data_IF_664426465836
#
_entry.id   IF_664426465836
#
_cell.length_a   1.000
_cell.length_b   1.000
_cell.length_c   1.000
_cell.angle_alpha   90.00
_cell.angle_beta   90.00
_cell.angle_gamma   90.00
#
_symmetry.space_group_name_H-M   'P 1'
#
loop_
_entity.id
_entity.type
_entity.pdbx_description
1 polymer ?
2 branched ?
3 non-polymer ?
4 non-polymer ?
5 non-polymer ?
6 non-polymer ?
7 non-polymer ?
8 water ?
#
# COMPACT_ATOMS: atom_id res chain seq x y z
N UNK A 1 6.85 12.79 6.40
CA UNK A 1 8.28 13.10 6.16
C UNK A 1 8.39 14.11 5.02
N UNK A 2 8.93 15.29 5.32
CA UNK A 2 9.05 16.34 4.30
C UNK A 2 10.30 16.20 3.44
N UNK A 3 10.33 15.20 2.57
CA UNK A 3 11.46 14.99 1.68
C UNK A 3 11.00 15.13 0.24
N UNK A 4 9.83 15.74 0.07
CA UNK A 4 9.28 15.95 -1.26
C UNK A 4 8.76 14.68 -1.92
N UNK A 5 8.82 13.57 -1.19
CA UNK A 5 8.37 12.29 -1.75
C UNK A 5 7.04 11.83 -1.18
N UNK A 6 6.42 10.89 -1.89
CA UNK A 6 5.16 10.30 -1.49
C UNK A 6 4.11 11.36 -1.22
N UNK A 7 3.98 12.32 -2.13
CA UNK A 7 2.97 13.36 -1.96
C UNK A 7 1.62 12.73 -2.21
N UNK A 8 1.64 11.54 -2.82
CA UNK A 8 0.44 10.72 -3.04
C UNK A 8 0.89 9.34 -2.56
N UNK A 9 -0.06 8.46 -2.22
CA UNK A 9 0.32 7.12 -1.77
C UNK A 9 1.20 6.42 -2.80
N UNK A 10 2.30 5.79 -2.35
CA UNK A 10 3.19 5.08 -3.27
C UNK A 10 2.48 3.99 -4.07
N UNK A 11 2.81 3.89 -5.35
CA UNK A 11 2.23 2.88 -6.21
C UNK A 11 3.33 2.01 -6.80
N UNK A 12 3.12 0.69 -6.82
CA UNK A 12 4.14 -0.17 -7.38
C UNK A 12 3.88 -1.64 -7.15
N UNK A 13 4.97 -2.39 -7.02
CA UNK A 13 4.93 -3.83 -6.81
C UNK A 13 5.89 -4.16 -5.68
N UNK A 14 5.50 -5.10 -4.83
CA UNK A 14 6.30 -5.51 -3.68
C UNK A 14 6.28 -7.04 -3.67
N UNK A 15 7.46 -7.63 -3.52
CA UNK A 15 7.61 -9.07 -3.55
C UNK A 15 7.05 -9.96 -2.43
N UNK A 16 7.07 -9.47 -1.20
CA UNK A 16 6.66 -10.30 -0.07
C UNK A 16 5.42 -11.20 -0.01
N UNK A 17 4.22 -10.65 0.03
CA UNK A 17 3.04 -11.51 0.15
C UNK A 17 3.01 -12.69 -0.80
N UNK A 18 3.23 -12.43 -2.09
CA UNK A 18 3.16 -13.50 -3.05
C UNK A 18 4.35 -14.44 -3.10
N UNK A 19 5.56 -13.90 -3.02
CA UNK A 19 6.76 -14.72 -3.15
C UNK A 19 7.49 -15.10 -1.86
N UNK A 20 7.19 -14.37 -0.80
CA UNK A 20 7.80 -14.64 0.50
C UNK A 20 9.32 -14.81 0.48
N UNK A 21 9.80 -15.79 1.23
CA UNK A 21 11.24 -16.03 1.35
C UNK A 21 11.69 -17.25 0.59
N UNK A 22 11.18 -17.39 -0.63
CA UNK A 22 11.53 -18.51 -1.47
C UNK A 22 12.94 -18.35 -2.04
N UNK A 23 13.86 -19.19 -1.60
CA UNK A 23 15.24 -19.10 -2.10
C UNK A 23 15.62 -20.34 -2.89
N UNK A 24 14.61 -21.14 -3.25
CA UNK A 24 14.82 -22.36 -4.03
C UNK A 24 14.79 -22.01 -5.52
N UNK A 25 15.79 -21.27 -5.98
CA UNK A 25 15.86 -20.88 -7.38
C UNK A 25 16.10 -22.06 -8.33
N UNK A 26 16.57 -23.18 -7.77
CA UNK A 26 16.81 -24.37 -8.57
C UNK A 26 15.51 -24.97 -9.08
N UNK A 27 14.50 -25.00 -8.21
CA UNK A 27 13.20 -25.55 -8.59
C UNK A 27 12.14 -24.51 -8.91
N UNK A 28 12.36 -23.30 -8.41
CA UNK A 28 11.42 -22.21 -8.66
C UNK A 28 12.18 -21.00 -9.23
N UNK A 29 12.74 -21.16 -10.44
CA UNK A 29 13.50 -20.10 -11.11
C UNK A 29 12.74 -18.78 -11.23
N UNK A 30 11.44 -18.88 -11.49
CA UNK A 30 10.60 -17.70 -11.67
C UNK A 30 10.00 -17.15 -10.38
N UNK A 31 9.72 -18.02 -9.42
CA UNK A 31 9.12 -17.59 -8.16
C UNK A 31 10.08 -17.31 -7.01
N UNK A 32 11.34 -17.71 -7.17
CA UNK A 32 12.33 -17.49 -6.12
C UNK A 32 12.76 -16.03 -6.04
N UNK A 33 13.25 -15.62 -4.88
CA UNK A 33 13.72 -14.24 -4.71
C UNK A 33 15.11 -14.13 -5.35
N UNK A 34 15.16 -13.46 -6.51
CA UNK A 34 16.42 -13.29 -7.24
C UNK A 34 16.34 -12.01 -8.07
N UNK A 35 17.48 -11.60 -8.62
CA UNK A 35 17.52 -10.38 -9.42
C UNK A 35 16.59 -10.52 -10.64
N UNK A 36 16.43 -11.75 -11.12
CA UNK A 36 15.58 -12.01 -12.27
C UNK A 36 14.11 -11.70 -12.00
N UNK A 37 13.66 -11.97 -10.78
CA UNK A 37 12.27 -11.71 -10.43
C UNK A 37 11.96 -10.23 -10.57
N UNK A 38 12.83 -9.39 -10.02
CA UNK A 38 12.65 -7.96 -10.05
C UNK A 38 12.80 -7.36 -11.44
N UNK A 39 13.71 -7.91 -12.23
CA UNK A 39 13.92 -7.40 -13.59
C UNK A 39 12.69 -7.70 -14.44
N UNK A 40 12.15 -8.90 -14.29
CA UNK A 40 10.97 -9.31 -15.05
C UNK A 40 9.73 -8.55 -14.60
N UNK A 41 9.61 -8.26 -13.33
CA UNK A 41 8.44 -7.51 -12.87
C UNK A 41 8.60 -6.09 -13.41
N UNK A 42 9.84 -5.63 -13.52
CA UNK A 42 10.09 -4.29 -14.05
C UNK A 42 9.66 -4.24 -15.51
N UNK A 43 9.98 -5.28 -16.28
CA UNK A 43 9.57 -5.32 -17.68
C UNK A 43 8.05 -5.30 -17.77
N UNK A 44 7.40 -6.06 -16.89
CA UNK A 44 5.95 -6.15 -16.85
C UNK A 44 5.32 -4.79 -16.59
N UNK A 45 5.82 -4.09 -15.58
CA UNK A 45 5.32 -2.78 -15.23
C UNK A 45 5.52 -1.80 -16.39
N UNK A 46 6.68 -1.89 -17.02
CA UNK A 46 7.02 -1.01 -18.13
C UNK A 46 6.28 -1.30 -19.42
N UNK A 47 5.95 -2.57 -19.64
CA UNK A 47 5.30 -2.98 -20.88
C UNK A 47 3.79 -3.21 -20.90
N UNK A 48 3.21 -3.57 -19.76
CA UNK A 48 1.78 -3.87 -19.74
C UNK A 48 0.85 -2.76 -19.30
N UNK A 49 1.31 -1.51 -19.44
CA UNK A 49 0.47 -0.37 -19.09
C UNK A 49 0.48 0.11 -17.66
N UNK A 50 1.19 -0.59 -16.78
CA UNK A 50 1.23 -0.20 -15.37
C UNK A 50 1.92 1.13 -15.14
N UNK A 51 3.09 1.30 -15.74
CA UNK A 51 3.88 2.52 -15.57
C UNK A 51 3.10 3.81 -15.86
N UNK A 52 2.34 3.82 -16.95
CA UNK A 52 1.57 5.01 -17.34
C UNK A 52 0.50 5.37 -16.31
N UNK A 53 -0.01 4.36 -15.61
CA UNK A 53 -1.05 4.57 -14.62
C UNK A 53 -0.50 5.12 -13.30
N UNK A 54 0.81 5.04 -13.12
CA UNK A 54 1.42 5.55 -11.91
C UNK A 54 2.25 4.54 -11.12
N UNK A 55 2.11 3.25 -11.44
CA UNK A 55 2.88 2.21 -10.75
C UNK A 55 4.35 2.33 -11.14
N UNK A 56 5.19 2.80 -10.23
CA UNK A 56 6.61 2.98 -10.53
C UNK A 56 7.61 2.24 -9.63
N UNK A 57 7.19 1.85 -8.44
CA UNK A 57 8.10 1.16 -7.53
C UNK A 57 8.18 -0.36 -7.69
N UNK A 58 9.41 -0.87 -7.74
CA UNK A 58 9.67 -2.31 -7.82
C UNK A 58 10.42 -2.54 -6.51
N UNK A 59 9.74 -3.11 -5.52
CA UNK A 59 10.35 -3.30 -4.21
C UNK A 59 10.77 -4.71 -3.80
N UNK A 60 12.01 -4.79 -3.35
CA UNK A 60 12.60 -6.03 -2.83
C UNK A 60 12.22 -6.09 -1.33
N UNK A 61 11.85 -7.27 -0.85
CA UNK A 61 11.52 -7.38 0.57
C UNK A 61 12.56 -8.26 1.24
N UNK A 62 12.18 -9.00 2.27
CA UNK A 62 13.13 -9.84 3.00
C UNK A 62 13.74 -10.95 2.18
N UNK A 63 14.87 -11.46 2.66
CA UNK A 63 15.56 -12.60 2.04
C UNK A 63 16.38 -12.34 0.75
N UNK A 64 16.82 -11.10 0.56
CA UNK A 64 17.59 -10.76 -0.62
C UNK A 64 19.11 -10.76 -0.36
N UNK A 65 19.50 -10.45 0.87
CA UNK A 65 20.91 -10.35 1.24
C UNK A 65 21.63 -11.65 1.51
N UNK A 66 22.96 -11.55 1.65
CA UNK A 66 23.77 -12.72 1.96
C UNK A 66 23.51 -12.96 3.45
N UNK A 67 23.77 -14.16 3.95
CA UNK A 67 23.49 -14.52 5.34
C UNK A 67 24.36 -13.74 6.30
N UNK A 68 25.37 -13.03 5.82
CA UNK A 68 26.25 -12.23 6.67
C UNK A 68 26.79 -11.05 5.88
N UNK A 69 27.20 -10.00 6.58
CA UNK A 69 27.78 -8.82 5.93
C UNK A 69 29.16 -9.21 5.45
N UNK A 70 29.73 -8.46 4.51
CA UNK A 70 31.07 -8.80 4.05
C UNK A 70 32.05 -8.50 5.17
N UNK A 71 33.34 -8.63 4.89
CA UNK A 71 34.36 -8.37 5.90
C UNK A 71 34.37 -6.91 6.36
N UNK A 72 34.03 -5.99 5.44
CA UNK A 72 34.03 -4.57 5.75
C UNK A 72 32.81 -4.19 6.58
N UNK A 73 31.93 -5.13 6.86
CA UNK A 73 30.74 -4.86 7.65
C UNK A 73 29.59 -4.27 6.86
N UNK A 74 29.61 -4.48 5.54
CA UNK A 74 28.57 -3.94 4.68
C UNK A 74 27.61 -5.03 4.22
N UNK A 75 26.37 -4.61 3.95
CA UNK A 75 25.35 -5.53 3.47
C UNK A 75 25.65 -5.83 2.01
N UNK A 76 25.50 -7.09 1.62
CA UNK A 76 25.72 -7.50 0.25
C UNK A 76 24.59 -8.46 -0.12
N UNK A 77 24.16 -8.42 -1.39
CA UNK A 77 23.08 -9.31 -1.84
C UNK A 77 23.57 -10.75 -1.94
N UNK A 78 22.65 -11.69 -1.98
CA UNK A 78 23.05 -13.09 -2.10
C UNK A 78 23.76 -13.26 -3.44
N UNK A 79 24.99 -13.78 -3.41
CA UNK A 79 25.84 -14.01 -4.60
C UNK A 79 25.21 -14.81 -5.73
N UNK A 80 24.53 -15.92 -5.42
CA UNK A 80 23.94 -16.77 -6.45
C UNK A 80 22.65 -16.16 -6.99
N UNK A 81 21.81 -15.60 -6.15
CA UNK A 81 20.53 -15.05 -6.58
C UNK A 81 20.59 -13.62 -7.14
N UNK A 82 21.65 -12.90 -6.83
CA UNK A 82 21.82 -11.52 -7.30
C UNK A 82 23.26 -11.35 -7.81
N UNK A 83 23.68 -12.17 -8.79
CA UNK A 83 25.05 -12.11 -9.34
C UNK A 83 25.57 -10.79 -9.91
N UNK A 84 24.68 -9.86 -10.25
CA UNK A 84 25.12 -8.58 -10.79
C UNK A 84 25.07 -7.44 -9.77
N UNK A 85 24.70 -7.79 -8.55
CA UNK A 85 24.61 -6.79 -7.50
C UNK A 85 23.38 -5.92 -7.59
N UNK A 86 23.15 -5.14 -6.54
CA UNK A 86 21.98 -4.27 -6.46
C UNK A 86 22.05 -3.07 -7.39
N UNK A 87 23.19 -2.38 -7.39
CA UNK A 87 23.35 -1.20 -8.25
C UNK A 87 22.97 -1.50 -9.69
N UNK A 88 23.37 -2.66 -10.19
CA UNK A 88 23.05 -3.05 -11.56
C UNK A 88 21.54 -3.23 -11.71
N UNK A 89 20.92 -3.83 -10.69
CA UNK A 89 19.47 -4.04 -10.72
C UNK A 89 18.77 -2.70 -10.76
N UNK A 90 19.27 -1.76 -9.97
CA UNK A 90 18.70 -0.42 -9.91
C UNK A 90 18.79 0.28 -11.27
N UNK A 91 19.97 0.21 -11.90
CA UNK A 91 20.15 0.82 -13.20
C UNK A 91 19.14 0.28 -14.21
N UNK A 92 18.96 -1.04 -14.16
CA UNK A 92 18.03 -1.73 -15.04
C UNK A 92 16.61 -1.20 -14.85
N UNK A 93 16.19 -1.10 -13.59
CA UNK A 93 14.88 -0.59 -13.25
C UNK A 93 14.79 0.88 -13.65
N UNK A 94 15.85 1.64 -13.33
CA UNK A 94 15.90 3.06 -13.67
C UNK A 94 15.78 3.28 -15.18
N UNK A 95 16.45 2.43 -15.96
CA UNK A 95 16.42 2.54 -17.41
C UNK A 95 15.00 2.45 -17.97
N UNK A 96 14.10 1.88 -17.18
CA UNK A 96 12.71 1.72 -17.60
C UNK A 96 11.83 2.83 -17.03
N UNK A 97 12.46 3.79 -16.35
CA UNK A 97 11.72 4.90 -15.78
C UNK A 97 11.01 4.51 -14.50
N UNK A 98 11.44 3.39 -13.92
CA UNK A 98 10.84 2.89 -12.68
C UNK A 98 11.80 3.15 -11.52
N UNK A 99 11.38 2.80 -10.30
CA UNK A 99 12.20 3.00 -9.11
C UNK A 99 12.38 1.69 -8.35
N UNK A 100 13.53 1.54 -7.70
CA UNK A 100 13.82 0.32 -6.95
C UNK A 100 13.72 0.51 -5.44
N UNK A 101 12.99 -0.38 -4.79
CA UNK A 101 12.85 -0.31 -3.35
C UNK A 101 13.60 -1.49 -2.76
N UNK A 102 14.11 -1.32 -1.54
CA UNK A 102 14.82 -2.40 -0.87
C UNK A 102 14.27 -2.59 0.54
N UNK A 103 14.73 -3.65 1.21
CA UNK A 103 14.27 -3.97 2.55
C UNK A 103 15.40 -4.14 3.58
N UNK A 104 15.12 -3.70 4.81
CA UNK A 104 16.09 -3.78 5.88
C UNK A 104 15.31 -3.98 7.15
N UNK A 105 16.00 -4.28 8.25
CA UNK A 105 15.32 -4.48 9.52
C UNK A 105 16.09 -3.80 10.64
N UNK A 106 15.43 -2.91 11.37
CA UNK A 106 16.06 -2.24 12.51
C UNK A 106 16.08 -3.27 13.64
N UNK A 107 17.19 -3.95 13.77
CA UNK A 107 17.36 -4.99 14.80
C UNK A 107 18.58 -5.88 14.49
N UNK A 108 18.69 -6.93 15.26
CA UNK A 108 19.79 -7.90 15.18
C UNK A 108 19.65 -8.80 13.94
N UNK A 109 18.41 -9.06 13.58
CA UNK A 109 18.07 -9.91 12.43
C UNK A 109 16.78 -9.43 11.77
N UNK A 110 16.67 -9.71 10.49
CA UNK A 110 15.42 -9.46 9.77
C UNK A 110 14.47 -10.56 10.22
N UNK A 111 13.20 -10.34 10.05
CA UNK A 111 12.20 -11.33 10.48
C UNK A 111 12.47 -12.69 9.84
N UNK A 112 13.14 -12.67 8.70
CA UNK A 112 13.42 -13.89 7.92
C UNK A 112 14.76 -14.52 8.29
N UNK A 113 15.53 -13.89 9.17
CA UNK A 113 16.81 -14.47 9.56
C UNK A 113 18.03 -13.96 8.82
N UNK A 114 17.88 -12.86 8.11
CA UNK A 114 18.97 -12.23 7.37
C UNK A 114 19.62 -11.10 8.17
N UNK A 115 20.82 -10.63 7.74
CA UNK A 115 21.50 -9.56 8.48
C UNK A 115 20.64 -8.35 8.85
N UNK A 116 20.61 -8.04 10.14
CA UNK A 116 19.82 -6.91 10.60
C UNK A 116 20.62 -5.61 10.63
N UNK A 117 19.90 -4.50 10.67
CA UNK A 117 20.51 -3.19 10.73
C UNK A 117 20.47 -2.70 12.17
N UNK A 118 21.53 -3.01 12.90
CA UNK A 118 21.64 -2.60 14.29
C UNK A 118 21.93 -1.11 14.28
N UNK A 119 21.77 -0.46 15.43
CA UNK A 119 22.00 0.97 15.55
C UNK A 119 23.35 1.46 15.00
N UNK A 120 24.40 0.68 15.22
CA UNK A 120 25.73 1.08 14.77
C UNK A 120 25.91 0.90 13.26
N UNK A 121 24.92 0.30 12.61
CA UNK A 121 24.97 0.05 11.17
C UNK A 121 24.02 0.93 10.35
N UNK A 122 23.16 1.69 11.03
CA UNK A 122 22.19 2.53 10.35
C UNK A 122 22.78 3.48 9.30
N UNK A 123 23.73 4.32 9.71
CA UNK A 123 24.35 5.24 8.78
C UNK A 123 25.00 4.51 7.61
N UNK A 124 25.73 3.44 7.92
CA UNK A 124 26.41 2.69 6.86
C UNK A 124 25.43 2.07 5.87
N UNK A 125 24.38 1.44 6.38
CA UNK A 125 23.39 0.81 5.51
C UNK A 125 22.66 1.84 4.65
N UNK A 126 22.31 2.98 5.23
CA UNK A 126 21.62 4.03 4.50
C UNK A 126 22.53 4.49 3.37
N UNK A 127 23.82 4.54 3.69
CA UNK A 127 24.86 4.95 2.76
C UNK A 127 25.00 3.91 1.65
N UNK A 128 24.99 2.64 2.03
CA UNK A 128 25.10 1.55 1.07
C UNK A 128 23.95 1.58 0.08
N UNK A 129 22.73 1.77 0.59
CA UNK A 129 21.55 1.81 -0.27
C UNK A 129 21.57 2.96 -1.26
N UNK A 130 21.94 4.15 -0.81
CA UNK A 130 21.99 5.32 -1.68
C UNK A 130 22.99 5.08 -2.81
N UNK A 131 24.18 4.59 -2.45
CA UNK A 131 25.21 4.32 -3.44
C UNK A 131 24.72 3.35 -4.51
N UNK A 132 23.88 2.38 -4.11
CA UNK A 132 23.35 1.41 -5.05
C UNK A 132 22.31 2.04 -5.98
N UNK A 133 21.78 3.17 -5.58
CA UNK A 133 20.79 3.84 -6.39
C UNK A 133 19.37 3.52 -5.93
N UNK A 134 19.23 3.10 -4.68
CA UNK A 134 17.94 2.77 -4.10
C UNK A 134 17.02 3.98 -4.02
N UNK A 135 15.72 3.76 -4.27
CA UNK A 135 14.75 4.86 -4.23
C UNK A 135 13.74 4.76 -3.09
N UNK A 136 13.61 3.58 -2.50
CA UNK A 136 12.68 3.38 -1.40
C UNK A 136 13.23 2.33 -0.44
N UNK A 137 12.95 2.51 0.84
CA UNK A 137 13.41 1.56 1.86
C UNK A 137 12.33 1.26 2.88
N UNK A 138 12.06 -0.04 3.05
CA UNK A 138 11.08 -0.48 4.04
C UNK A 138 11.91 -1.00 5.20
N UNK A 139 11.74 -0.40 6.37
CA UNK A 139 12.51 -0.81 7.54
C UNK A 139 11.66 -1.58 8.53
N UNK A 140 11.85 -2.90 8.55
CA UNK A 140 11.12 -3.80 9.44
C UNK A 140 11.60 -3.65 10.88
N UNK A 141 10.89 -4.24 11.84
CA UNK A 141 11.32 -4.10 13.22
C UNK A 141 11.50 -5.36 14.05
N UNK A 142 11.82 -6.49 13.44
CA UNK A 142 12.01 -7.71 14.23
C UNK A 142 13.34 -7.57 14.99
N UNK A 143 13.40 -8.29 16.10
CA UNK A 143 14.60 -8.33 16.91
C UNK A 143 15.22 -7.02 17.37
N UNK A 144 14.36 -6.09 17.77
CA UNK A 144 14.79 -4.81 18.32
C UNK A 144 13.79 -4.47 19.41
N UNK A 145 14.28 -3.86 20.49
CA UNK A 145 13.41 -3.49 21.60
C UNK A 145 12.72 -2.15 21.30
N UNK A 146 11.67 -1.85 22.04
CA UNK A 146 10.96 -0.59 21.83
C UNK A 146 11.90 0.59 21.98
N UNK A 147 12.83 0.50 22.93
CA UNK A 147 13.79 1.56 23.17
C UNK A 147 14.71 1.71 21.96
N UNK A 148 15.16 0.58 21.42
CA UNK A 148 16.03 0.61 20.25
C UNK A 148 15.30 1.18 19.03
N UNK A 149 14.01 0.87 18.91
CA UNK A 149 13.24 1.36 17.78
C UNK A 149 13.02 2.87 17.89
N UNK A 150 12.74 3.34 19.10
CA UNK A 150 12.52 4.76 19.34
C UNK A 150 13.74 5.56 18.90
N UNK A 151 14.92 4.94 19.00
CA UNK A 151 16.17 5.58 18.60
C UNK A 151 16.47 5.35 17.12
N UNK A 152 16.37 4.10 16.69
CA UNK A 152 16.67 3.72 15.33
C UNK A 152 15.83 4.28 14.20
N UNK A 153 14.52 4.29 14.34
CA UNK A 153 13.68 4.82 13.26
C UNK A 153 13.98 6.29 12.98
N UNK A 154 14.00 7.13 14.02
CA UNK A 154 14.30 8.54 13.73
C UNK A 154 15.72 8.65 13.19
N UNK A 155 16.61 7.81 13.72
CA UNK A 155 18.00 7.81 13.31
C UNK A 155 18.18 7.48 11.84
N UNK A 156 17.41 6.52 11.33
CA UNK A 156 17.51 6.13 9.93
C UNK A 156 16.98 7.23 9.02
N UNK A 157 15.97 7.96 9.49
CA UNK A 157 15.41 9.05 8.70
C UNK A 157 16.53 10.06 8.44
N UNK A 158 17.27 10.38 9.50
CA UNK A 158 18.38 11.32 9.40
C UNK A 158 19.47 10.79 8.47
N UNK A 159 19.82 9.52 8.63
CA UNK A 159 20.85 8.90 7.81
C UNK A 159 20.50 8.96 6.31
N UNK A 160 19.25 8.64 5.99
CA UNK A 160 18.81 8.67 4.60
C UNK A 160 18.94 10.06 3.99
N UNK A 161 18.53 11.06 4.75
CA UNK A 161 18.60 12.45 4.30
C UNK A 161 20.05 12.86 4.01
N UNK A 162 20.96 12.45 4.89
CA UNK A 162 22.38 12.78 4.76
C UNK A 162 23.03 12.28 3.48
N UNK A 163 22.51 11.18 2.93
CA UNK A 163 23.08 10.62 1.71
C UNK A 163 22.79 11.56 0.54
N UNK A 164 21.86 12.49 0.76
CA UNK A 164 21.50 13.43 -0.29
C UNK A 164 20.62 12.84 -1.36
N UNK A 165 20.31 11.55 -1.25
CA UNK A 165 19.47 10.90 -2.25
C UNK A 165 18.05 10.76 -1.71
N UNK A 166 17.06 11.30 -2.43
CA UNK A 166 15.67 11.21 -1.98
C UNK A 166 15.24 9.74 -1.94
N UNK A 167 14.86 9.27 -0.75
CA UNK A 167 14.44 7.89 -0.60
C UNK A 167 13.13 7.76 0.19
N UNK A 168 12.14 7.14 -0.42
CA UNK A 168 10.85 6.95 0.25
C UNK A 168 11.20 6.05 1.44
N UNK A 169 10.70 6.43 2.61
CA UNK A 169 10.97 5.71 3.85
C UNK A 169 9.67 5.12 4.42
N UNK A 170 9.58 3.80 4.37
CA UNK A 170 8.44 3.04 4.89
C UNK A 170 8.85 2.41 6.24
N UNK A 171 8.12 2.76 7.29
CA UNK A 171 8.43 2.29 8.65
C UNK A 171 7.45 1.33 9.29
N UNK A 172 7.96 0.21 9.80
CA UNK A 172 7.07 -0.77 10.42
C UNK A 172 6.98 -0.58 11.93
N UNK A 173 7.64 0.47 12.42
CA UNK A 173 7.66 0.80 13.84
C UNK A 173 6.34 0.64 14.56
N UNK A 174 5.26 1.28 14.10
CA UNK A 174 3.96 1.17 14.79
C UNK A 174 3.44 -0.25 14.99
N UNK A 175 3.57 -1.10 13.97
CA UNK A 175 3.08 -2.46 14.05
C UNK A 175 3.67 -3.23 15.24
N UNK A 176 4.95 -2.99 15.50
CA UNK A 176 5.63 -3.69 16.58
C UNK A 176 5.24 -3.14 17.94
N UNK A 177 4.67 -1.96 17.96
CA UNK A 177 4.28 -1.33 19.19
C UNK A 177 2.76 -1.38 19.43
N UNK A 178 2.06 -2.16 18.61
CA UNK A 178 0.61 -2.28 18.79
C UNK A 178 -0.26 -1.36 17.95
N UNK A 179 0.36 -0.42 17.23
CA UNK A 179 -0.38 0.48 16.36
C UNK A 179 -1.32 1.52 16.94
N UNK A 180 -1.41 1.60 18.27
CA UNK A 180 -2.32 2.56 18.88
C UNK A 180 -1.66 3.44 19.93
N UNK A 181 -2.21 4.65 20.16
CA UNK A 181 -1.65 5.54 21.16
C UNK A 181 -2.08 4.96 22.51
N UNK A 182 -1.36 5.30 23.60
CA UNK A 182 -0.19 6.19 23.65
C UNK A 182 1.13 5.57 23.22
N UNK A 183 1.19 4.24 23.12
CA UNK A 183 2.44 3.60 22.74
C UNK A 183 2.95 4.13 21.40
N UNK A 184 2.03 4.37 20.46
CA UNK A 184 2.43 4.90 19.17
C UNK A 184 2.10 6.38 19.09
N UNK A 185 3.03 7.17 18.57
CA UNK A 185 2.85 8.61 18.42
C UNK A 185 2.85 8.88 16.92
N UNK A 186 1.66 8.96 16.33
CA UNK A 186 1.55 9.18 14.89
C UNK A 186 1.98 10.56 14.43
N UNK A 187 2.06 11.52 15.34
CA UNK A 187 2.52 12.84 14.97
C UNK A 187 4.00 12.71 14.65
N UNK A 188 4.72 12.00 15.52
CA UNK A 188 6.14 11.79 15.33
C UNK A 188 6.40 10.99 14.06
N UNK A 189 5.61 9.94 13.84
CA UNK A 189 5.78 9.13 12.65
C UNK A 189 5.64 9.99 11.39
N UNK A 190 4.67 10.89 11.39
CA UNK A 190 4.49 11.75 10.24
C UNK A 190 5.71 12.61 9.97
N UNK A 191 6.46 12.95 11.01
CA UNK A 191 7.66 13.77 10.86
C UNK A 191 8.85 12.98 10.34
N UNK A 192 8.93 11.70 10.70
CA UNK A 192 10.06 10.90 10.28
C UNK A 192 9.88 9.89 9.15
N UNK A 193 8.64 9.48 8.88
CA UNK A 193 8.39 8.48 7.83
C UNK A 193 7.41 8.94 6.76
N UNK A 194 7.52 8.34 5.58
CA UNK A 194 6.65 8.64 4.45
C UNK A 194 5.39 7.77 4.53
N UNK A 195 5.53 6.59 5.14
CA UNK A 195 4.40 5.69 5.32
C UNK A 195 4.78 4.70 6.39
N UNK A 196 3.80 4.07 7.02
CA UNK A 196 4.08 3.11 8.09
C UNK A 196 3.07 1.97 8.14
N UNK A 197 3.58 0.78 8.42
CA UNK A 197 2.73 -0.39 8.53
C UNK A 197 2.18 -0.34 9.96
N UNK A 198 0.89 -0.07 10.10
CA UNK A 198 0.29 0.01 11.43
C UNK A 198 -0.10 -1.34 12.06
N UNK A 199 -0.40 -2.31 11.21
CA UNK A 199 -0.96 -3.56 11.70
C UNK A 199 -0.36 -4.85 11.16
N UNK A 200 -1.07 -5.95 11.36
CA UNK A 200 -0.61 -7.27 10.93
C UNK A 200 -0.38 -7.46 9.44
N UNK A 201 0.53 -8.37 9.11
CA UNK A 201 0.83 -8.69 7.71
C UNK A 201 -0.42 -9.25 7.06
N UNK A 202 -0.65 -8.88 5.81
CA UNK A 202 -1.80 -9.40 5.09
C UNK A 202 -1.45 -10.83 4.62
N UNK A 203 -2.42 -11.74 4.66
CA UNK A 203 -2.19 -13.11 4.21
C UNK A 203 -3.13 -13.28 3.03
N UNK A 204 -2.98 -14.37 2.29
CA UNK A 204 -3.81 -14.57 1.09
C UNK A 204 -5.18 -15.19 1.36
N UNK A 205 -6.08 -14.40 1.96
CA UNK A 205 -7.42 -14.86 2.29
C UNK A 205 -8.33 -13.66 2.53
N UNK A 206 -9.62 -13.85 2.30
CA UNK A 206 -10.60 -12.81 2.48
C UNK A 206 -10.67 -12.44 3.99
N UNK A 207 -10.62 -13.42 4.88
CA UNK A 207 -10.68 -13.11 6.31
C UNK A 207 -9.52 -12.22 6.74
N UNK A 208 -8.37 -12.36 6.09
CA UNK A 208 -7.21 -11.51 6.42
C UNK A 208 -7.56 -10.08 6.03
N UNK A 209 -8.09 -9.90 4.83
CA UNK A 209 -8.50 -8.57 4.39
C UNK A 209 -9.53 -7.96 5.36
N UNK A 210 -10.54 -8.75 5.73
CA UNK A 210 -11.57 -8.26 6.63
C UNK A 210 -10.99 -7.86 7.98
N UNK A 211 -10.03 -8.66 8.47
CA UNK A 211 -9.40 -8.39 9.75
C UNK A 211 -8.67 -7.04 9.71
N UNK A 212 -8.04 -6.74 8.58
CA UNK A 212 -7.31 -5.48 8.41
C UNK A 212 -8.30 -4.33 8.28
N UNK A 213 -9.33 -4.52 7.46
CA UNK A 213 -10.37 -3.52 7.28
C UNK A 213 -11.02 -3.17 8.62
N UNK A 214 -11.39 -4.19 9.38
CA UNK A 214 -12.03 -3.95 10.66
C UNK A 214 -11.16 -3.25 11.70
N UNK A 215 -9.87 -3.59 11.75
CA UNK A 215 -8.99 -2.95 12.73
C UNK A 215 -8.79 -1.49 12.39
N UNK A 216 -8.53 -1.20 11.11
CA UNK A 216 -8.32 0.18 10.71
C UNK A 216 -9.56 1.05 10.86
N UNK A 217 -10.73 0.54 10.49
CA UNK A 217 -11.90 1.38 10.61
C UNK A 217 -12.42 1.47 12.04
N UNK A 218 -12.24 0.42 12.83
CA UNK A 218 -12.66 0.48 14.23
C UNK A 218 -11.85 1.56 14.96
N UNK A 219 -10.58 1.65 14.61
CA UNK A 219 -9.66 2.61 15.22
C UNK A 219 -9.43 3.86 14.38
N UNK A 220 -10.31 4.12 13.42
CA UNK A 220 -10.10 5.27 12.54
C UNK A 220 -9.91 6.61 13.24
N UNK A 221 -10.53 6.78 14.41
CA UNK A 221 -10.39 8.05 15.13
C UNK A 221 -8.96 8.42 15.47
N UNK A 222 -8.14 7.42 15.74
CA UNK A 222 -6.75 7.69 16.10
C UNK A 222 -5.77 7.42 14.96
N UNK A 223 -6.30 7.16 13.76
CA UNK A 223 -5.45 6.87 12.60
C UNK A 223 -5.67 7.83 11.44
N UNK A 224 -6.94 8.02 11.07
CA UNK A 224 -7.32 8.87 9.95
C UNK A 224 -6.74 10.29 9.97
N UNK A 225 -6.72 10.95 11.14
CA UNK A 225 -6.18 12.31 11.19
C UNK A 225 -4.69 12.47 10.88
N UNK A 226 -3.93 11.39 10.99
CA UNK A 226 -2.49 11.47 10.79
C UNK A 226 -1.96 11.09 9.42
N UNK A 227 -2.85 10.90 8.45
CA UNK A 227 -2.47 10.56 7.09
C UNK A 227 -2.54 11.81 6.25
N UNK A 228 -1.63 11.95 5.28
CA UNK A 228 -1.64 13.11 4.41
C UNK A 228 -0.47 13.12 3.45
N UNK A 229 -0.43 14.07 2.51
CA UNK A 229 0.69 14.11 1.57
C UNK A 229 2.02 13.98 2.32
N UNK A 230 2.83 13.01 1.93
CA UNK A 230 4.12 12.81 2.58
C UNK A 230 4.16 11.85 3.75
N UNK A 231 3.01 11.47 4.29
CA UNK A 231 2.98 10.54 5.42
C UNK A 231 1.68 9.73 5.46
N UNK A 232 1.75 8.46 5.08
CA UNK A 232 0.54 7.64 5.02
C UNK A 232 0.46 6.44 5.96
N UNK A 233 -0.77 5.99 6.19
CA UNK A 233 -1.03 4.79 6.98
C UNK A 233 -0.89 3.71 5.91
N UNK A 234 -0.41 2.54 6.29
CA UNK A 234 -0.19 1.48 5.31
C UNK A 234 -0.84 0.19 5.79
N UNK A 235 -2.00 -0.18 5.23
CA UNK A 235 -2.70 -1.41 5.61
C UNK A 235 -2.13 -2.68 4.95
N UNK A 236 -0.98 -2.50 4.31
CA UNK A 236 -0.26 -3.57 3.62
C UNK A 236 -0.62 -3.78 2.14
N UNK A 237 0.07 -4.75 1.53
CA UNK A 237 -0.07 -5.09 0.12
C UNK A 237 -1.41 -5.52 -0.44
N UNK A 238 -1.61 -5.21 -1.72
CA UNK A 238 -2.82 -5.61 -2.44
C UNK A 238 -2.56 -7.06 -2.82
N UNK A 239 -3.53 -7.94 -2.62
CA UNK A 239 -3.36 -9.35 -2.95
C UNK A 239 -4.26 -9.76 -4.11
N UNK A 240 -4.73 -8.77 -4.86
CA UNK A 240 -5.57 -8.98 -6.02
C UNK A 240 -4.70 -9.69 -7.06
N UNK A 241 -5.23 -10.77 -7.64
CA UNK A 241 -4.46 -11.52 -8.62
C UNK A 241 -3.87 -12.79 -8.02
N UNK A 242 -4.07 -13.00 -6.72
CA UNK A 242 -3.53 -14.19 -6.11
C UNK A 242 -4.50 -15.35 -5.90
N UNK A 243 -4.27 -16.15 -4.86
CA UNK A 243 -5.07 -17.36 -4.63
C UNK A 243 -6.33 -17.31 -3.79
N UNK A 244 -6.38 -16.40 -2.82
CA UNK A 244 -7.51 -16.39 -1.92
C UNK A 244 -8.72 -15.53 -2.14
N UNK A 245 -8.62 -14.51 -2.98
CA UNK A 245 -9.77 -13.64 -3.20
C UNK A 245 -10.60 -13.94 -4.43
N UNK A 246 -11.91 -13.87 -4.27
CA UNK A 246 -12.82 -14.06 -5.39
C UNK A 246 -12.79 -12.73 -6.14
N UNK A 247 -13.52 -12.67 -7.26
CA UNK A 247 -13.58 -11.45 -8.07
C UNK A 247 -14.16 -10.26 -7.27
N UNK A 248 -15.32 -10.48 -6.65
CA UNK A 248 -15.98 -9.44 -5.86
C UNK A 248 -15.08 -8.95 -4.73
N UNK A 249 -14.41 -9.91 -4.08
CA UNK A 249 -13.51 -9.60 -2.97
C UNK A 249 -12.31 -8.78 -3.42
N UNK A 250 -11.84 -9.07 -4.62
CA UNK A 250 -10.69 -8.35 -5.16
C UNK A 250 -11.05 -6.87 -5.36
N UNK A 251 -12.25 -6.64 -5.84
CA UNK A 251 -12.70 -5.27 -6.12
C UNK A 251 -12.95 -4.55 -4.81
N UNK A 252 -13.34 -5.32 -3.83
CA UNK A 252 -13.59 -4.79 -2.51
C UNK A 252 -12.28 -4.25 -1.93
N UNK A 253 -11.21 -5.03 -2.02
CA UNK A 253 -9.92 -4.58 -1.45
C UNK A 253 -9.45 -3.31 -2.15
N UNK A 254 -9.53 -3.28 -3.48
CA UNK A 254 -9.09 -2.12 -4.21
C UNK A 254 -9.86 -0.87 -3.77
N UNK A 255 -11.17 -1.01 -3.67
CA UNK A 255 -12.03 0.10 -3.28
C UNK A 255 -11.76 0.59 -1.86
N UNK A 256 -11.64 -0.34 -0.92
CA UNK A 256 -11.39 0.04 0.47
C UNK A 256 -10.00 0.61 0.68
N UNK A 257 -9.00 0.10 -0.05
CA UNK A 257 -7.65 0.64 0.09
C UNK A 257 -7.65 2.07 -0.46
N UNK A 258 -8.50 2.31 -1.45
CA UNK A 258 -8.58 3.65 -2.04
C UNK A 258 -9.25 4.62 -1.05
N UNK A 259 -10.25 4.15 -0.33
CA UNK A 259 -10.93 4.96 0.69
C UNK A 259 -9.91 5.31 1.78
N UNK A 260 -9.03 4.36 2.10
CA UNK A 260 -8.02 4.58 3.13
C UNK A 260 -6.80 5.38 2.71
N UNK A 261 -6.74 5.80 1.45
CA UNK A 261 -5.60 6.55 0.94
C UNK A 261 -4.36 5.72 1.23
N UNK A 262 -4.47 4.43 0.97
CA UNK A 262 -3.40 3.48 1.19
C UNK A 262 -2.46 3.37 0.01
N UNK A 263 -1.22 2.92 0.27
CA UNK A 263 -0.28 2.78 -0.84
C UNK A 263 -0.88 1.69 -1.71
N UNK A 264 -0.65 1.75 -3.01
CA UNK A 264 -1.16 0.73 -3.89
C UNK A 264 0.05 -0.11 -4.31
N UNK A 265 0.51 -0.97 -3.40
CA UNK A 265 1.66 -1.83 -3.65
C UNK A 265 1.19 -3.26 -3.91
N UNK A 266 1.19 -3.63 -5.19
CA UNK A 266 0.76 -4.95 -5.63
C UNK A 266 1.80 -6.03 -5.28
N UNK A 267 1.33 -7.18 -4.84
CA UNK A 267 2.24 -8.29 -4.57
C UNK A 267 1.59 -9.48 -5.26
N UNK A 268 1.84 -9.61 -6.55
CA UNK A 268 1.25 -10.67 -7.34
C UNK A 268 2.17 -10.93 -8.53
N UNK A 269 2.02 -12.07 -9.19
CA UNK A 269 2.89 -12.34 -10.34
C UNK A 269 2.32 -11.63 -11.56
N UNK A 270 2.96 -10.53 -11.93
CA UNK A 270 2.51 -9.73 -13.07
C UNK A 270 2.65 -10.45 -14.40
N UNK A 271 3.34 -11.59 -14.41
CA UNK A 271 3.54 -12.38 -15.62
C UNK A 271 2.36 -13.28 -15.92
N UNK A 272 1.59 -13.61 -14.89
CA UNK A 272 0.45 -14.50 -15.07
C UNK A 272 -0.88 -13.90 -14.61
N UNK A 273 -0.86 -12.63 -14.24
CA UNK A 273 -2.08 -11.98 -13.78
C UNK A 273 -3.23 -12.13 -14.76
N UNK A 274 -4.43 -12.38 -14.23
CA UNK A 274 -5.62 -12.55 -15.05
C UNK A 274 -6.12 -11.22 -15.59
N UNK A 275 -6.88 -11.26 -16.69
CA UNK A 275 -7.43 -10.03 -17.28
C UNK A 275 -8.31 -9.28 -16.28
N UNK A 276 -9.17 -10.01 -15.58
CA UNK A 276 -10.06 -9.37 -14.60
C UNK A 276 -9.29 -8.73 -13.46
N UNK A 277 -8.23 -9.38 -13.00
CA UNK A 277 -7.45 -8.82 -11.90
C UNK A 277 -6.72 -7.57 -12.41
N UNK A 278 -6.20 -7.66 -13.63
CA UNK A 278 -5.50 -6.52 -14.23
C UNK A 278 -6.45 -5.34 -14.38
N UNK A 279 -7.66 -5.61 -14.85
CA UNK A 279 -8.67 -4.57 -15.06
C UNK A 279 -9.01 -3.83 -13.77
N UNK A 280 -8.98 -4.55 -12.65
CA UNK A 280 -9.29 -3.95 -11.35
C UNK A 280 -8.16 -3.02 -10.92
N UNK A 281 -6.94 -3.53 -10.99
CA UNK A 281 -5.75 -2.80 -10.60
C UNK A 281 -5.42 -1.63 -11.52
N UNK A 282 -5.91 -1.67 -12.75
CA UNK A 282 -5.62 -0.58 -13.68
C UNK A 282 -6.75 0.44 -13.84
N UNK A 283 -7.79 0.34 -13.03
CA UNK A 283 -8.93 1.27 -13.11
C UNK A 283 -8.43 2.70 -12.87
N UNK A 284 -8.44 3.52 -13.93
CA UNK A 284 -7.96 4.88 -13.86
C UNK A 284 -8.66 5.81 -12.87
N UNK A 285 -9.98 5.76 -12.82
CA UNK A 285 -10.73 6.61 -11.90
C UNK A 285 -10.40 6.20 -10.48
N UNK A 286 -10.33 4.89 -10.24
CA UNK A 286 -10.00 4.35 -8.92
C UNK A 286 -8.64 4.90 -8.50
N UNK A 287 -7.68 4.83 -9.42
CA UNK A 287 -6.35 5.32 -9.14
C UNK A 287 -6.35 6.82 -8.89
N UNK A 288 -7.14 7.57 -9.66
CA UNK A 288 -7.23 9.01 -9.48
C UNK A 288 -7.71 9.35 -8.06
N UNK A 289 -8.72 8.62 -7.60
CA UNK A 289 -9.26 8.83 -6.27
C UNK A 289 -8.22 8.46 -5.20
N UNK A 290 -7.52 7.35 -5.42
CA UNK A 290 -6.51 6.92 -4.45
C UNK A 290 -5.41 7.99 -4.39
N UNK A 291 -5.06 8.50 -5.57
CA UNK A 291 -4.01 9.50 -5.70
C UNK A 291 -4.45 10.95 -5.51
N UNK A 292 -5.68 11.15 -5.02
CA UNK A 292 -6.18 12.50 -4.81
C UNK A 292 -5.16 13.40 -4.10
N UNK A 293 -4.89 14.60 -4.65
CA UNK A 293 -3.95 15.59 -4.14
C UNK A 293 -4.12 16.03 -2.68
N UNK A 294 -5.33 16.03 -2.16
CA UNK A 294 -5.55 16.47 -0.79
C UNK A 294 -5.01 15.48 0.24
N UNK A 295 -5.00 14.19 -0.13
CA UNK A 295 -4.51 13.18 0.79
C UNK A 295 -5.29 13.06 2.08
N UNK A 296 -6.61 13.25 2.01
CA UNK A 296 -7.43 13.11 3.21
C UNK A 296 -8.00 11.69 3.26
N UNK A 297 -7.52 10.90 4.21
CA UNK A 297 -7.99 9.52 4.35
C UNK A 297 -9.48 9.50 4.68
N UNK A 298 -10.20 8.55 4.08
CA UNK A 298 -11.63 8.43 4.31
C UNK A 298 -11.94 7.66 5.58
N UNK A 299 -13.24 7.46 5.83
CA UNK A 299 -13.71 6.77 7.03
C UNK A 299 -14.95 5.94 6.74
N UNK A 300 -15.26 5.04 7.66
CA UNK A 300 -16.48 4.25 7.54
C UNK A 300 -17.50 5.17 8.21
N UNK A 301 -18.66 5.38 7.58
CA UNK A 301 -19.65 6.27 8.17
C UNK A 301 -20.92 5.55 8.62
N UNK A 302 -21.11 4.33 8.13
CA UNK A 302 -22.29 3.56 8.47
C UNK A 302 -22.03 2.06 8.56
N UNK A 303 -22.70 1.42 9.52
CA UNK A 303 -22.65 -0.02 9.71
C UNK A 303 -24.09 -0.46 9.92
N UNK A 304 -24.75 -0.88 8.85
CA UNK A 304 -26.14 -1.29 8.92
C UNK A 304 -26.33 -2.67 9.54
N UNK A 305 -27.54 -2.93 10.02
CA UNK A 305 -27.83 -4.22 10.60
C UNK A 305 -28.02 -5.21 9.45
N UNK A 306 -28.10 -4.69 8.24
CA UNK A 306 -28.28 -5.51 7.05
C UNK A 306 -26.92 -6.07 6.61
N UNK A 307 -25.89 -5.76 7.38
CA UNK A 307 -24.53 -6.21 7.10
C UNK A 307 -23.93 -5.43 5.92
N UNK A 308 -24.44 -4.22 5.71
CA UNK A 308 -23.92 -3.33 4.68
C UNK A 308 -23.13 -2.25 5.40
N UNK A 309 -21.96 -1.90 4.88
CA UNK A 309 -21.15 -0.85 5.48
C UNK A 309 -20.95 0.23 4.42
N UNK A 310 -20.95 1.49 4.85
CA UNK A 310 -20.77 2.59 3.91
C UNK A 310 -19.54 3.41 4.32
N UNK A 311 -18.76 3.79 3.32
CA UNK A 311 -17.53 4.54 3.51
C UNK A 311 -17.55 5.81 2.68
N UNK A 312 -16.91 6.85 3.20
CA UNK A 312 -16.86 8.15 2.52
C UNK A 312 -15.46 8.72 2.57
N UNK A 313 -15.02 9.28 1.46
CA UNK A 313 -13.70 9.91 1.42
C UNK A 313 -13.82 11.27 0.72
N UNK A 314 -13.46 12.35 1.43
CA UNK A 314 -13.54 13.68 0.84
C UNK A 314 -12.40 13.89 -0.16
N UNK A 315 -12.68 14.53 -1.29
CA UNK A 315 -11.68 14.71 -2.32
C UNK A 315 -11.52 16.15 -2.77
N UNK A 316 -10.57 16.34 -3.70
CA UNK A 316 -10.28 17.63 -4.27
C UNK A 316 -11.41 17.99 -5.23
N UNK A 317 -11.46 19.25 -5.65
CA UNK A 317 -12.48 19.72 -6.57
C UNK A 317 -13.87 19.58 -5.95
N UNK A 318 -13.92 19.62 -4.62
CA UNK A 318 -15.16 19.50 -3.86
C UNK A 318 -15.90 18.17 -4.12
N UNK A 319 -15.16 17.16 -4.59
CA UNK A 319 -15.75 15.86 -4.89
C UNK A 319 -15.71 14.92 -3.68
N UNK A 320 -16.32 13.75 -3.84
CA UNK A 320 -16.37 12.74 -2.78
C UNK A 320 -16.40 11.36 -3.40
N UNK A 321 -16.03 10.37 -2.60
CA UNK A 321 -16.06 8.98 -3.04
C UNK A 321 -16.86 8.24 -1.98
N UNK A 322 -17.75 7.36 -2.41
CA UNK A 322 -18.57 6.57 -1.49
C UNK A 322 -18.37 5.11 -1.84
N UNK A 323 -18.30 4.25 -0.82
CA UNK A 323 -18.20 2.82 -1.05
C UNK A 323 -19.30 2.16 -0.25
N UNK A 324 -20.09 1.34 -0.93
CA UNK A 324 -21.19 0.57 -0.31
C UNK A 324 -20.62 -0.85 -0.32
N UNK A 325 -20.43 -1.43 0.86
CA UNK A 325 -19.81 -2.75 1.02
C UNK A 325 -20.75 -3.78 1.62
N UNK A 326 -20.91 -4.92 0.95
CA UNK A 326 -21.79 -5.97 1.50
C UNK A 326 -21.00 -7.12 2.11
N UNK A 327 -21.28 -7.42 3.37
CA UNK A 327 -20.62 -8.53 4.05
C UNK A 327 -21.59 -9.67 4.22
N UNK A 328 -22.70 -9.59 3.50
CA UNK A 328 -23.73 -10.62 3.53
C UNK A 328 -23.22 -11.82 2.72
N UNK A 329 -23.73 -13.01 3.00
CA UNK A 329 -23.28 -14.19 2.27
C UNK A 329 -24.46 -14.88 1.61
N UNK A 330 -25.55 -14.14 1.41
CA UNK A 330 -26.73 -14.75 0.80
C UNK A 330 -26.96 -14.45 -0.68
N UNK A 331 -27.01 -13.18 -1.06
CA UNK A 331 -27.31 -12.84 -2.45
C UNK A 331 -27.13 -11.34 -2.68
N UNK A 332 -27.24 -10.88 -3.94
CA UNK A 332 -27.10 -9.45 -4.25
C UNK A 332 -28.11 -8.73 -3.34
N UNK A 333 -27.73 -7.58 -2.80
CA UNK A 333 -28.60 -6.87 -1.89
C UNK A 333 -28.93 -5.47 -2.39
N UNK A 334 -30.19 -5.07 -2.23
CA UNK A 334 -30.64 -3.74 -2.66
C UNK A 334 -30.57 -2.80 -1.48
N UNK A 335 -29.61 -1.88 -1.53
CA UNK A 335 -29.44 -0.90 -0.47
C UNK A 335 -30.05 0.41 -0.95
N UNK A 336 -31.06 0.88 -0.25
CA UNK A 336 -31.73 2.12 -0.64
C UNK A 336 -31.52 3.22 0.38
N UNK A 337 -31.14 4.40 -0.10
CA UNK A 337 -30.92 5.53 0.78
C UNK A 337 -30.89 6.80 -0.05
N UNK A 338 -30.42 7.91 0.53
CA UNK A 338 -30.31 9.16 -0.21
C UNK A 338 -29.05 9.87 0.24
N UNK A 339 -28.51 10.75 -0.60
CA UNK A 339 -27.31 11.45 -0.20
C UNK A 339 -27.60 12.26 1.07
N UNK A 340 -28.83 12.78 1.17
CA UNK A 340 -29.21 13.55 2.35
C UNK A 340 -29.06 12.67 3.60
N UNK A 341 -29.56 11.44 3.50
CA UNK A 341 -29.48 10.47 4.60
C UNK A 341 -28.03 10.13 4.92
N UNK A 342 -27.16 10.20 3.92
CA UNK A 342 -25.74 9.92 4.12
C UNK A 342 -25.01 11.12 4.70
N UNK A 343 -25.69 12.27 4.74
CA UNK A 343 -25.10 13.46 5.32
C UNK A 343 -24.70 14.61 4.40
N UNK A 344 -24.98 14.48 3.11
CA UNK A 344 -24.61 15.51 2.14
C UNK A 344 -25.44 16.80 2.26
N UNK A 345 -24.92 17.91 1.70
CA UNK A 345 -25.62 19.21 1.74
C UNK A 345 -27.03 19.14 1.18
N UNK A 346 -27.93 19.95 1.76
CA UNK A 346 -29.34 19.98 1.31
C UNK A 346 -29.52 20.73 0.00
N UNK A 347 -30.57 20.36 -0.72
CA UNK A 347 -30.90 21.01 -1.98
C UNK A 347 -29.79 21.09 -3.01
N UNK A 348 -28.90 20.10 -3.03
CA UNK A 348 -27.81 20.09 -3.99
C UNK A 348 -28.02 18.99 -5.04
N UNK A 349 -27.17 18.95 -6.05
CA UNK A 349 -27.27 17.93 -7.09
C UNK A 349 -25.87 17.49 -7.47
N UNK A 350 -25.70 16.20 -7.74
CA UNK A 350 -24.39 15.65 -8.07
C UNK A 350 -24.34 14.83 -9.33
N UNK A 351 -23.21 14.88 -10.02
CA UNK A 351 -23.01 14.04 -11.17
C UNK A 351 -22.30 12.84 -10.54
N UNK A 352 -22.86 11.65 -10.72
CA UNK A 352 -22.28 10.46 -10.11
C UNK A 352 -21.78 9.45 -11.13
N UNK A 353 -20.59 8.91 -10.89
CA UNK A 353 -20.05 7.90 -11.79
C UNK A 353 -19.73 6.67 -10.99
N UNK A 354 -20.19 5.51 -11.47
CA UNK A 354 -19.90 4.24 -10.82
C UNK A 354 -18.47 3.92 -11.25
N UNK A 355 -17.56 3.87 -10.28
CA UNK A 355 -16.15 3.64 -10.55
C UNK A 355 -15.83 2.37 -11.32
N UNK A 356 -16.54 1.27 -11.04
CA UNK A 356 -16.29 0.02 -11.74
C UNK A 356 -17.08 -0.21 -13.05
N UNK A 357 -18.34 0.23 -13.09
CA UNK A 357 -19.16 0.03 -14.29
C UNK A 357 -19.06 1.18 -15.29
N UNK A 358 -18.75 2.36 -14.80
CA UNK A 358 -18.65 3.51 -15.67
C UNK A 358 -19.99 4.21 -15.86
N UNK A 359 -21.07 3.60 -15.40
CA UNK A 359 -22.39 4.20 -15.54
C UNK A 359 -22.46 5.54 -14.81
N UNK A 360 -23.13 6.51 -15.42
CA UNK A 360 -23.26 7.84 -14.84
C UNK A 360 -24.68 8.26 -14.54
N UNK A 361 -24.82 9.02 -13.46
CA UNK A 361 -26.10 9.57 -13.03
C UNK A 361 -25.89 11.09 -13.13
N UNK A 362 -26.51 11.69 -14.14
CA UNK A 362 -26.40 13.11 -14.46
C UNK A 362 -26.56 14.16 -13.36
N UNK A 363 -27.68 14.09 -12.65
CA UNK A 363 -27.94 15.05 -11.59
C UNK A 363 -28.76 14.48 -10.46
N UNK A 364 -28.10 13.74 -9.60
CA UNK A 364 -28.75 13.13 -8.45
C UNK A 364 -28.96 14.20 -7.38
N UNK A 365 -30.21 14.43 -7.00
CA UNK A 365 -30.51 15.43 -5.97
C UNK A 365 -30.25 14.76 -4.63
N UNK A 366 -29.75 15.52 -3.66
CA UNK A 366 -29.46 14.94 -2.36
C UNK A 366 -30.70 14.39 -1.66
N UNK A 367 -31.86 14.92 -1.99
CA UNK A 367 -33.09 14.44 -1.36
C UNK A 367 -33.72 13.24 -2.04
N UNK A 368 -33.21 12.85 -3.21
CA UNK A 368 -33.78 11.71 -3.92
C UNK A 368 -33.30 10.35 -3.45
N UNK A 369 -34.23 9.40 -3.35
CA UNK A 369 -33.88 8.06 -2.95
C UNK A 369 -33.20 7.39 -4.13
N UNK A 370 -32.25 6.50 -3.83
CA UNK A 370 -31.56 5.76 -4.86
C UNK A 370 -31.28 4.38 -4.29
N UNK A 371 -31.09 3.40 -5.17
CA UNK A 371 -30.81 2.06 -4.74
C UNK A 371 -29.58 1.55 -5.47
N UNK A 372 -28.70 0.87 -4.74
CA UNK A 372 -27.52 0.28 -5.35
C UNK A 372 -27.63 -1.19 -5.02
N UNK A 373 -27.20 -2.05 -5.94
CA UNK A 373 -27.27 -3.48 -5.72
C UNK A 373 -25.85 -3.96 -5.51
N UNK A 374 -25.60 -4.47 -4.31
CA UNK A 374 -24.27 -4.93 -3.92
C UNK A 374 -24.21 -6.44 -3.77
N UNK A 375 -23.22 -7.05 -4.41
CA UNK A 375 -23.05 -8.49 -4.35
C UNK A 375 -22.30 -8.91 -3.08
N UNK A 376 -22.49 -10.18 -2.64
CA UNK A 376 -21.82 -10.70 -1.45
C UNK A 376 -20.29 -10.50 -1.50
N UNK A 377 -19.75 -9.96 -0.41
CA UNK A 377 -18.33 -9.65 -0.26
C UNK A 377 -17.85 -8.67 -1.34
N UNK A 378 -18.80 -7.96 -1.94
CA UNK A 378 -18.46 -7.00 -2.97
C UNK A 378 -18.83 -5.56 -2.62
N UNK A 379 -18.56 -4.66 -3.55
CA UNK A 379 -18.85 -3.24 -3.34
C UNK A 379 -19.49 -2.58 -4.56
N UNK A 380 -19.99 -1.36 -4.31
CA UNK A 380 -20.50 -0.47 -5.35
C UNK A 380 -19.77 0.78 -4.91
N UNK A 381 -19.02 1.38 -5.83
CA UNK A 381 -18.26 2.57 -5.50
C UNK A 381 -18.64 3.72 -6.41
N UNK A 382 -18.85 4.89 -5.81
CA UNK A 382 -19.25 6.09 -6.53
C UNK A 382 -18.26 7.25 -6.40
N UNK A 383 -18.14 8.02 -7.47
CA UNK A 383 -17.31 9.22 -7.49
C UNK A 383 -18.37 10.32 -7.68
N UNK A 384 -18.46 11.26 -6.75
CA UNK A 384 -19.47 12.32 -6.83
C UNK A 384 -18.91 13.71 -6.99
N UNK A 385 -19.48 14.45 -7.93
CA UNK A 385 -19.06 15.83 -8.22
C UNK A 385 -20.27 16.74 -8.11
N UNK A 386 -20.18 17.79 -7.27
CA UNK A 386 -21.30 18.71 -7.10
C UNK A 386 -21.54 19.56 -8.34
N UNK A 387 -22.81 19.85 -8.61
CA UNK A 387 -23.17 20.68 -9.75
C UNK A 387 -23.41 22.09 -9.19
N UNK A 388 -23.30 23.10 -10.04
CA UNK A 388 -23.50 24.48 -9.60
C UNK A 388 -24.20 25.32 -10.67
#
# INVERSE_FOLDING_TARGET
>A
LENGLARTPPMGWLAWERFRCNVNCREDPRQCISEMLFMEMADRIAEDGWRELGYKYINIDDCWAAKQRDAEGRLVPDPERFPRGIKALADYVHARGLKLGIYGDLGRLTCGGYPGTTLDRVEQDAQTFAEWGVDMLKLDGCYSSGKEQAQGYPQMARALNATGRPIVYSCSWPAYQGGLPPKVNYTLLGEICNLWRNYDDIQDSWDSVLSIVDWFFTNQDVLQPFAGPGHWNDPDMLIIGNFGLSYEQSRSQMALWTIMAAPLLMSTDLRTISPSAKKILQNRLMIQINQDPLGIQGRRIIKEGSHIEVFLRPLSQAASALVFFSRRTDMPFRYTTSLAKLGFPMGAAYEVQDVYSGKIISGLKTGDNFTVIINPSGVVMWYLCPKALLIQQQAPGGPSRLPLL
#
